data_IF_881766311909
#
_entry.id   IF_881766311909
#
_cell.length_a   1.000
_cell.length_b   1.000
_cell.length_c   1.000
_cell.angle_alpha   90.00
_cell.angle_beta   90.00
_cell.angle_gamma   90.00
#
_symmetry.space_group_name_H-M   'P 1'
#
loop_
_entity.id
_entity.type
_entity.pdbx_description
1 polymer ?
#
# COMPACT_ATOMS: atom_id res chain seq x y z
N UNK A 1 -9.75 14.49 21.26
CA UNK A 1 -9.25 13.35 19.98
C UNK A 1 -8.01 12.29 20.71
N UNK A 2 -8.91 10.98 21.42
CA UNK A 2 -7.45 10.12 21.63
C UNK A 2 -6.51 10.20 20.37
N UNK A 3 -5.38 9.70 20.39
CA UNK A 3 -4.81 9.85 19.26
C UNK A 3 -4.14 8.23 19.28
N UNK A 4 -4.89 6.92 18.49
CA UNK A 4 -3.98 5.70 18.95
C UNK A 4 -3.04 5.76 17.66
N UNK A 5 -1.71 5.25 18.13
CA UNK A 5 -0.83 5.08 16.86
C UNK A 5 -0.97 4.27 16.07
N UNK A 6 -0.91 4.31 14.87
CA UNK A 6 -0.97 3.15 13.81
C UNK A 6 -0.14 2.02 14.21
N UNK A 7 -0.47 1.00 14.05
CA UNK A 7 -0.31 -0.47 14.61
C UNK A 7 -0.17 -1.21 13.07
N UNK A 8 0.75 -2.06 13.04
CA UNK A 8 1.11 -3.11 11.52
C UNK A 8 0.64 -4.41 12.31
N UNK A 9 -0.97 -4.67 11.56
CA UNK A 9 -1.40 -5.87 11.73
C UNK A 9 -0.55 -7.37 11.48
N UNK A 10 -0.61 -8.46 12.27
CA UNK A 10 -0.43 -9.83 12.38
C UNK A 10 -0.50 -10.07 10.10
N UNK A 11 -2.04 -10.12 10.11
CA UNK A 11 -2.67 -10.45 9.21
C UNK A 11 -4.02 -9.65 8.65
N UNK A 12 -4.11 -9.68 7.40
CA UNK A 12 -5.18 -8.53 6.75
C UNK A 12 -6.25 -9.96 5.94
N UNK A 13 -7.60 -9.21 6.56
CA UNK A 13 -8.65 -10.13 5.29
C UNK A 13 -8.66 -9.64 4.11
N UNK A 14 -8.57 -10.09 3.43
CA UNK A 14 -9.15 -9.40 2.17
C UNK A 14 -10.44 -10.25 1.40
N UNK A 15 -11.46 -9.05 0.76
CA UNK A 15 -12.18 -9.63 0.16
C UNK A 15 -12.08 -9.43 -1.86
N UNK A 16 -12.42 -10.91 -2.18
CA UNK A 16 -12.32 -10.86 -3.39
C UNK A 16 -12.68 -10.55 -4.45
N UNK A 17 -13.01 -9.19 -3.81
CA UNK A 17 -14.22 -9.02 -5.04
C UNK A 17 -14.65 -7.32 -4.76
N UNK A 18 -15.94 -6.95 -5.40
CA UNK A 18 -16.34 -5.88 -4.90
C UNK A 18 -17.23 -5.33 -3.62
N UNK A 19 -16.99 -4.86 -3.13
CA UNK A 19 -17.25 -4.87 -1.61
C UNK A 19 -18.73 -5.54 -1.54
N UNK A 20 -19.81 -5.46 -2.14
CA UNK A 20 -21.02 -6.22 -1.96
C UNK A 20 -21.37 -7.26 -2.77
N UNK A 21 -20.38 -8.03 -3.00
CA UNK A 21 -20.31 -9.42 -3.65
C UNK A 21 -20.14 -10.34 -3.29
N UNK A 22 -20.31 -11.49 -3.35
CA UNK A 22 -20.85 -12.75 -2.76
C UNK A 22 -19.67 -13.53 -2.59
N UNK A 23 -18.27 -12.43 -2.90
CA UNK A 23 -16.40 -13.50 -3.17
C UNK A 23 -16.61 -13.63 -1.50
N UNK A 24 -15.34 -14.33 -2.10
CA UNK A 24 -14.84 -14.96 -0.71
C UNK A 24 -14.11 -14.35 0.19
N UNK A 25 -13.34 -14.13 1.37
CA UNK A 25 -12.58 -13.35 2.13
C UNK A 25 -11.52 -14.55 2.48
N UNK A 26 -9.72 -13.69 1.99
CA UNK A 26 -8.96 -14.55 2.73
C UNK A 26 -7.80 -14.17 3.29
N UNK A 27 -7.21 -14.82 3.99
CA UNK A 27 -6.46 -13.91 5.89
C UNK A 27 -5.36 -14.80 5.24
N UNK A 28 -4.83 -13.50 5.00
CA UNK A 28 -2.64 -13.55 4.75
C UNK A 28 -2.06 -13.01 5.59
N UNK A 29 -1.02 -13.06 6.14
CA UNK A 29 0.24 -12.09 6.71
C UNK A 29 0.09 -10.44 5.93
N UNK A 30 0.13 -9.80 6.44
CA UNK A 30 0.47 -8.52 5.97
C UNK A 30 1.61 -8.59 5.13
N UNK A 31 2.59 -8.91 5.82
CA UNK A 31 4.04 -8.62 4.57
C UNK A 31 3.51 -9.59 3.28
N UNK A 32 3.02 -10.89 3.55
CA UNK A 32 2.63 -11.02 1.89
C UNK A 32 1.59 -10.87 1.42
N UNK A 33 0.59 -9.72 2.19
CA UNK A 33 -0.47 -8.95 1.31
C UNK A 33 0.15 -8.19 0.44
N UNK A 34 1.19 -7.75 1.40
CA UNK A 34 2.02 -6.19 0.46
C UNK A 34 3.05 -7.05 -0.67
N UNK A 35 3.46 -7.95 -0.62
CA UNK A 35 4.51 -8.63 -1.30
C UNK A 35 3.42 -9.02 -2.77
N UNK A 36 1.77 -9.23 -2.22
CA UNK A 36 1.30 -9.98 -3.36
C UNK A 36 0.87 -8.77 -4.22
N UNK A 37 0.34 -7.73 -3.89
CA UNK A 37 -0.29 -6.39 -4.46
C UNK A 37 1.23 -5.61 -5.28
N UNK A 38 1.81 -5.64 -4.66
CA UNK A 38 3.07 -5.30 -5.04
C UNK A 38 3.53 -5.88 -6.45
N UNK A 39 3.65 -7.07 -6.49
CA UNK A 39 3.84 -8.50 -7.71
C UNK A 39 2.54 -8.30 -8.40
N UNK A 40 1.78 -7.77 -8.14
CA UNK A 40 0.77 -7.73 -9.42
C UNK A 40 0.82 -6.31 -9.88
N UNK A 41 1.25 -5.09 -9.29
CA UNK A 41 0.86 -4.06 -9.54
C UNK A 41 2.17 -2.73 -10.20
N UNK A 42 3.47 -3.78 -9.84
CA UNK A 42 5.01 -3.19 -10.49
C UNK A 42 5.41 -4.26 -11.02
N UNK A 43 6.88 -3.79 -11.64
CA UNK A 43 7.83 -4.16 -12.60
C UNK A 43 8.89 -4.69 -11.99
N UNK A 44 9.50 -5.68 -11.77
CA UNK A 44 10.65 -6.43 -10.84
C UNK A 44 11.87 -5.62 -11.30
N UNK A 45 11.72 -5.11 -12.77
CA UNK A 45 13.14 -5.00 -13.47
C UNK A 45 12.90 -2.83 -12.78
N UNK A 46 12.30 -2.23 -12.72
CA UNK A 46 12.12 -0.82 -12.14
C UNK A 46 13.22 -0.93 -10.93
N UNK A 47 13.85 0.87 -11.06
CA UNK A 47 14.80 0.98 -10.30
C UNK A 47 14.44 0.65 -8.86
N UNK A 48 15.50 0.87 -8.15
CA UNK A 48 14.78 0.64 -6.59
C UNK A 48 14.35 1.16 -5.92
N UNK A 49 14.32 2.88 -5.90
CA UNK A 49 14.00 3.56 -5.79
C UNK A 49 12.36 3.86 -5.82
N UNK A 50 12.12 3.28 -6.99
CA UNK A 50 10.56 3.34 -7.25
C UNK A 50 9.63 2.42 -7.26
N UNK A 51 10.47 1.12 -7.15
CA UNK A 51 9.90 -0.01 -6.13
C UNK A 51 9.99 0.62 -5.04
N UNK A 52 10.42 0.95 -4.25
CA UNK A 52 10.75 1.64 -2.35
C UNK A 52 9.29 2.33 -2.30
N UNK A 53 9.03 3.13 -3.03
CA UNK A 53 8.33 4.36 -3.38
C UNK A 53 7.10 3.98 -3.37
N UNK A 54 6.50 3.03 -4.37
CA UNK A 54 5.33 2.26 -4.81
C UNK A 54 4.90 0.89 -4.00
N UNK A 55 5.78 0.37 -2.66
CA UNK A 55 5.80 -0.23 -2.10
C UNK A 55 4.96 0.60 -0.95
N UNK A 56 5.64 1.61 -0.22
CA UNK A 56 5.65 2.66 0.68
C UNK A 56 3.99 3.10 0.42
N UNK A 57 3.60 3.20 -0.55
CA UNK A 57 2.24 3.40 -1.14
C UNK A 57 1.23 2.71 -0.66
N UNK A 58 1.55 1.38 -1.21
CA UNK A 58 0.86 0.49 -1.17
C UNK A 58 0.58 -0.09 0.37
N UNK A 59 1.93 -0.46 1.01
CA UNK A 59 1.30 -0.36 2.70
C UNK A 59 0.54 0.97 3.42
N UNK A 60 1.28 2.09 2.98
CA UNK A 60 0.27 3.39 3.64
C UNK A 60 -0.85 3.18 3.06
N UNK A 61 -1.46 3.23 1.83
CA UNK A 61 -3.42 2.81 2.05
C UNK A 61 -3.59 1.55 2.66
N UNK A 62 -2.94 0.15 2.91
CA UNK A 62 -3.61 -0.80 3.15
C UNK A 62 -3.56 -0.39 4.90
N UNK A 63 -2.79 0.17 5.78
CA UNK A 63 -2.75 0.79 6.97
C UNK A 63 -3.82 2.01 6.89
N UNK A 64 -4.26 2.25 6.10
CA UNK A 64 -5.73 3.34 6.38
C UNK A 64 -6.69 2.48 6.45
N UNK A 65 -6.81 1.48 5.61
CA UNK A 65 -8.20 1.10 5.49
C UNK A 65 -8.39 -0.22 7.06
N UNK A 66 -7.48 -0.36 7.25
CA UNK A 66 -7.01 -1.29 8.36
C UNK A 66 -7.26 -0.24 9.99
N UNK A 67 -7.00 1.03 9.97
CA UNK A 67 -6.79 2.05 11.21
C UNK A 67 -8.20 2.63 11.34
N UNK A 68 -8.36 2.66 9.95
CA UNK A 68 -10.14 3.38 9.69
C UNK A 68 -11.08 2.48 10.45
N UNK A 69 -10.67 1.55 10.05
CA UNK A 69 -11.72 0.62 10.10
C UNK A 69 -12.93 0.53 8.94
N UNK A 70 -12.60 0.81 7.58
CA UNK A 70 -13.11 1.61 6.43
C UNK A 70 -14.02 0.74 6.18
N UNK A 71 -13.89 -1.02 6.31
CA UNK A 71 -15.06 -1.44 5.65
C UNK A 71 -15.80 -2.30 6.54
N UNK A 72 -15.21 -2.49 7.68
CA UNK A 72 -14.95 -3.19 9.15
C UNK A 72 -16.21 -2.15 9.98
N UNK A 73 -16.35 -1.05 9.67
CA UNK A 73 -16.80 -0.08 10.68
C UNK A 73 -18.28 0.28 10.22
N UNK A 74 -18.56 -0.30 8.67
CA UNK A 74 -19.54 -0.49 7.67
C UNK A 74 -20.19 -1.66 7.90
N UNK A 75 -19.93 -2.14 8.65
CA UNK A 75 -20.48 -3.91 8.93
C UNK A 75 -19.82 -4.82 8.33
N UNK A 76 -18.90 -4.78 7.50
CA UNK A 76 -18.34 -5.71 7.05
C UNK A 76 -17.06 -6.52 7.36
N UNK A 77 -17.11 -7.80 6.69
CA UNK A 77 -16.49 -8.79 7.97
C UNK A 77 -14.90 -8.79 7.08
N UNK A 78 -14.22 -7.78 6.58
CA UNK A 78 -12.72 -7.98 5.90
C UNK A 78 -12.33 -6.21 5.82
N UNK A 79 -10.99 -6.02 5.99
CA UNK A 79 -10.51 -5.32 5.78
C UNK A 79 -10.46 -4.36 4.80
N UNK A 80 -10.09 -4.79 3.19
CA UNK A 80 -9.88 -4.32 1.99
C UNK A 80 -9.88 -5.29 1.22
N UNK A 81 -10.21 -4.62 -0.43
CA UNK A 81 -10.95 -5.51 -1.42
C UNK A 81 -10.03 -5.91 -2.34
N UNK A 82 -10.01 -6.72 -2.81
CA UNK A 82 -8.74 -6.78 -4.32
C UNK A 82 -9.24 -6.14 -4.81
N UNK A 83 -9.94 -5.28 -5.26
CA UNK A 83 -10.38 -4.95 -6.45
C UNK A 83 -9.71 -3.36 -7.08
N UNK A 84 -9.21 -2.53 -7.85
CA UNK A 84 -8.29 -1.76 -7.94
C UNK A 84 -9.73 -0.67 -8.17
N UNK A 85 -10.45 -0.78 -8.37
CA UNK A 85 -12.24 0.22 -8.53
C UNK A 85 -12.29 0.79 -7.18
N UNK A 86 -11.74 0.23 -5.90
CA UNK A 86 -11.98 0.28 -4.56
C UNK A 86 -10.45 0.39 -3.90
N UNK A 87 -9.60 -0.46 -3.90
CA UNK A 87 -8.34 -0.52 -3.14
C UNK A 87 -7.48 -0.74 -3.97
N UNK A 88 -6.58 -2.47 -4.14
CA UNK A 88 -5.29 -2.61 -4.44
C UNK A 88 -5.49 -3.47 -5.35
N UNK A 89 -4.60 -4.16 -6.21
CA UNK A 89 -5.10 -5.34 -6.77
C UNK A 89 -4.13 -6.38 -5.99
N UNK A 90 -5.19 -7.50 -5.62
CA UNK A 90 -4.43 -8.46 -5.14
C UNK A 90 -4.70 -9.05 -5.94
N UNK A 91 -4.00 -10.60 -5.88
CA UNK A 91 -4.39 -11.95 -6.85
C UNK A 91 -4.19 -12.54 -6.10
N UNK A 92 -4.92 -13.68 -5.41
CA UNK A 92 -5.25 -15.21 -4.72
C UNK A 92 -3.86 -15.95 -5.12
N UNK A 93 -2.96 -16.46 -4.23
CA UNK A 93 -2.01 -17.45 -4.90
C UNK A 93 -1.08 -16.72 -5.89
N UNK A 94 -0.76 -15.70 -6.00
CA UNK A 94 0.24 -14.96 -6.89
C UNK A 94 1.71 -15.54 -6.19
N UNK A 95 2.64 -15.93 -7.12
CA UNK A 95 4.42 -15.61 -6.11
C UNK A 95 5.03 -14.34 -6.56
N UNK A 96 5.69 -13.87 -5.57
CA UNK A 96 6.37 -12.98 -5.15
C UNK A 96 7.85 -12.96 -5.89
N UNK A 97 7.82 -11.71 -7.03
CA UNK A 97 9.13 -11.93 -6.94
C UNK A 97 10.24 -11.49 -6.05
N UNK A 98 11.30 -12.07 -6.54
CA UNK A 98 12.35 -12.11 -5.01
C UNK A 98 12.96 -10.48 -4.56
N UNK A 99 13.38 -9.66 -5.25
CA UNK A 99 13.70 -8.71 -5.05
C UNK A 99 12.40 -7.41 -4.63
N UNK A 100 11.21 -8.04 -5.02
CA UNK A 100 9.86 -6.94 -4.15
C UNK A 100 9.80 -7.56 -3.04
N UNK A 101 9.93 -8.77 -3.01
CA UNK A 101 9.68 -9.39 -1.64
C UNK A 101 10.86 -8.80 -0.59
N UNK A 102 12.00 -9.23 -0.78
CA UNK A 102 13.18 -8.24 -0.18
C UNK A 102 12.58 -6.99 0.41
N UNK A 103 12.54 -6.07 -0.36
CA UNK A 103 11.93 -4.80 -0.19
C UNK A 103 10.93 -4.70 0.66
N UNK A 104 10.19 -5.48 0.33
CA UNK A 104 8.31 -5.88 1.21
C UNK A 104 9.26 -6.13 3.32
N UNK A 105 10.27 -7.01 2.96
CA UNK A 105 10.44 -7.44 4.18
C UNK A 105 11.01 -6.07 4.80
N UNK A 106 11.53 -5.30 4.57
CA UNK A 106 12.45 -4.07 4.73
C UNK A 106 11.35 -2.94 4.87
N UNK A 107 10.25 -2.82 4.38
CA UNK A 107 9.29 -1.64 4.58
C UNK A 107 8.01 -2.17 5.01
N UNK A 108 7.62 -3.35 5.08
CA UNK A 108 6.06 -3.62 5.57
C UNK A 108 5.68 -2.67 6.59
N UNK A 109 6.55 -2.52 7.33
CA UNK A 109 6.05 -1.40 9.12
C UNK A 109 6.64 0.38 8.88
N UNK A 110 6.90 0.56 7.47
CA UNK A 110 7.23 1.60 7.12
C UNK A 110 5.89 2.34 6.27
N UNK A 111 5.43 3.81 6.63
CA UNK A 111 4.54 4.07 6.41
C UNK A 111 4.51 5.80 6.24
N UNK A 112 3.09 6.45 5.21
CA UNK A 112 3.41 7.71 5.12
C UNK A 112 2.04 8.67 5.91
N UNK A 113 2.20 9.62 6.31
CA UNK A 113 1.38 10.39 7.00
C UNK A 113 1.44 11.74 6.90
N UNK A 114 0.49 12.52 6.76
CA UNK A 114 0.39 14.48 6.62
C UNK A 114 1.08 15.07 8.13
N UNK A 115 2.15 15.73 8.07
CA UNK A 115 2.20 16.09 9.27
C UNK A 115 1.36 16.83 10.05
N UNK A 116 1.52 16.37 11.25
CA UNK A 116 0.26 16.75 12.61
C UNK A 116 -0.70 15.54 12.79
N UNK A 117 -0.60 14.33 11.92
CA UNK A 117 -1.58 13.33 11.69
C UNK A 117 -1.17 11.87 12.20
N UNK A 118 -1.73 11.37 12.94
CA UNK A 118 -1.32 10.26 13.27
C UNK A 118 -1.80 8.91 12.07
N UNK A 119 -2.90 9.31 11.48
CA UNK A 119 -3.29 8.25 10.14
C UNK A 119 -2.70 7.90 9.12
N UNK A 120 -2.34 6.83 8.95
CA UNK A 120 -1.39 6.64 7.53
C UNK A 120 -2.64 7.11 6.59
N UNK A 121 -1.37 7.68 5.54
CA UNK A 121 -2.10 8.34 4.50
C UNK A 121 -3.05 7.51 3.44
N UNK A 122 -3.74 7.79 3.04
CA UNK A 122 -4.69 6.58 1.94
C UNK A 122 -4.05 7.33 0.37
N UNK A 123 -2.45 6.20 0.79
CA UNK A 123 -1.82 6.97 -0.59
C UNK A 123 -2.35 5.79 -1.99
N UNK A 124 -3.32 6.68 -2.65
CA UNK A 124 -3.65 6.20 -3.76
C UNK A 124 -2.76 6.49 -4.87
N UNK A 125 -2.88 5.42 -5.56
CA UNK A 125 -1.67 4.89 -7.21
C UNK A 125 -2.64 4.52 -8.19
N UNK A 126 -1.69 5.01 -9.45
CA UNK A 126 -2.08 4.66 -11.25
C UNK A 126 -1.56 4.27 -11.88
N UNK A 127 -1.58 3.40 -12.83
CA UNK A 127 -0.50 3.44 -13.88
C UNK A 127 -0.26 4.95 -14.22
N UNK A 128 -0.52 5.85 -14.17
CA UNK A 128 -0.66 7.05 -15.23
C UNK A 128 -0.05 7.00 -16.31
N UNK A 129 -0.41 5.89 -17.32
CA UNK A 129 -0.45 6.12 -18.57
C UNK A 129 -1.93 5.81 -18.84
N UNK A 130 -2.68 4.89 -19.00
CA UNK A 130 -4.16 4.78 -19.42
C UNK A 130 -5.53 5.06 -18.31
N UNK A 131 -5.08 5.13 -17.12
CA UNK A 131 -5.41 5.67 -15.76
C UNK A 131 -4.48 6.97 -15.19
N UNK A 132 -5.29 8.27 -14.87
CA UNK A 132 -4.72 9.34 -14.62
C UNK A 132 -5.51 9.05 -13.17
N UNK A 133 -4.39 9.33 -12.20
CA UNK A 133 -5.20 9.90 -10.49
C UNK A 133 -4.31 10.90 -10.04
N UNK A 134 -4.90 11.57 -8.58
CA UNK A 134 -4.23 12.50 -7.95
C UNK A 134 -3.24 11.82 -7.03
N UNK A 135 -2.90 10.63 -7.33
CA UNK A 135 -2.00 10.01 -6.25
C UNK A 135 -0.89 9.83 -7.15
N UNK A 136 0.10 8.98 -7.20
CA UNK A 136 1.18 8.35 -7.30
C UNK A 136 1.21 7.68 -8.77
N UNK A 137 1.70 8.09 -9.42
CA UNK A 137 1.81 7.49 -11.03
C UNK A 137 3.39 6.70 -10.68
N UNK A 138 2.71 5.42 -10.88
CA UNK A 138 3.41 4.06 -11.34
C UNK A 138 4.45 4.20 -12.34
N UNK A 139 4.39 4.32 -13.27
CA UNK A 139 5.28 4.93 -14.45
C UNK A 139 6.25 5.93 -14.41
N UNK A 140 5.34 7.18 -14.19
CA UNK A 140 5.53 8.69 -13.65
C UNK A 140 6.93 8.22 -12.57
N UNK A 141 6.97 7.17 -11.53
CA UNK A 141 7.88 7.21 -9.82
C UNK A 141 8.87 6.22 -10.82
N UNK A 142 8.83 5.26 -11.70
CA UNK A 142 9.99 4.99 -12.69
C UNK A 142 10.99 5.93 -13.35
N UNK A 143 10.13 7.03 -14.38
CA UNK A 143 10.71 8.09 -14.69
C UNK A 143 11.45 9.03 -14.13
N UNK A 144 10.97 9.44 -12.67
CA UNK A 144 11.84 10.25 -11.67
C UNK A 144 12.91 9.37 -10.98
N UNK A 145 12.72 8.05 -10.87
CA UNK A 145 13.98 7.17 -10.52
C UNK A 145 14.84 7.15 -11.35
N UNK A 146 14.58 7.09 -12.63
CA UNK A 146 15.73 7.09 -14.01
C UNK A 146 16.49 8.51 -14.02
N UNK A 147 15.81 9.66 -13.20
CA UNK A 147 16.25 10.60 -13.37
C UNK A 147 17.38 11.09 -12.00
N UNK A 148 17.37 9.84 -10.77
CA UNK A 148 18.03 9.82 -10.42
C UNK A 148 17.61 10.17 -8.97
N UNK A 149 15.83 10.06 -8.78
CA UNK A 149 15.17 10.91 -7.61
C UNK A 149 15.50 9.59 -6.81
N UNK A 150 15.40 10.16 -5.44
CA UNK A 150 15.39 8.56 -4.25
C UNK A 150 13.53 8.33 -4.22
N UNK A 151 13.27 7.41 -3.45
CA UNK A 151 11.87 7.22 -2.98
C UNK A 151 11.46 8.56 -1.90
N UNK A 152 11.98 8.60 -1.30
CA UNK A 152 11.15 10.03 -0.61
C UNK A 152 10.89 11.44 -1.57
N UNK A 153 11.84 11.69 -2.43
CA UNK A 153 11.74 12.66 -3.42
C UNK A 153 10.58 12.61 -4.41
N UNK A 154 10.50 11.04 -4.77
CA UNK A 154 9.58 10.38 -5.40
C UNK A 154 8.03 10.76 -4.78
N UNK A 155 7.84 10.13 -3.33
CA UNK A 155 6.40 10.39 -2.88
C UNK A 155 6.62 12.25 -2.29
N UNK A 156 7.03 12.73 -2.42
CA UNK A 156 6.84 14.25 -2.26
C UNK A 156 6.28 15.00 -4.12
N UNK A 157 6.61 14.53 -4.50
CA UNK A 157 6.14 14.91 -5.92
C UNK A 157 4.83 14.67 -5.99
N UNK A 158 4.39 13.47 -5.73
CA UNK A 158 2.89 13.15 -6.20
C UNK A 158 1.77 13.14 -4.86
N UNK A 159 2.79 13.43 -3.20
CA UNK A 159 1.79 13.54 -2.69
C UNK A 159 2.03 14.80 -1.71
N UNK A 160 2.90 15.42 -2.35
CA UNK A 160 3.46 17.02 -1.27
C UNK A 160 4.11 16.59 0.19
N UNK A 161 3.73 17.64 1.35
CA UNK A 161 3.86 17.34 2.12
C UNK A 161 3.61 16.32 3.21
N UNK A 162 4.77 15.06 3.26
CA UNK A 162 4.38 13.79 3.91
C UNK A 162 5.77 13.73 4.96
N UNK A 163 5.11 12.63 5.83
CA UNK A 163 6.82 12.20 7.07
C UNK A 163 6.39 10.34 6.53
N UNK A 164 7.30 9.97 6.81
CA UNK A 164 7.51 8.33 6.65
C UNK A 164 7.87 8.17 7.86
N UNK A 165 7.11 7.16 8.81
CA UNK A 165 7.02 6.72 9.80
C UNK A 165 7.74 5.13 9.71
N UNK A 166 8.96 4.76 10.13
CA UNK A 166 9.57 3.51 10.36
C UNK A 166 9.18 2.49 12.11
N UNK A 167 9.42 1.58 11.47
CA UNK A 167 9.09 0.85 12.76
C UNK A 167 8.40 1.04 13.30
N UNK A 168 7.25 0.67 12.81
CA UNK A 168 5.71 1.22 13.37
C UNK A 168 4.94 -0.30 14.12
N UNK A 169 4.71 -0.17 15.12
CA UNK A 169 4.69 -1.49 16.34
C UNK A 169 4.21 -2.72 15.32
N UNK A 170 3.70 -3.78 15.43
CA UNK A 170 3.61 -5.20 14.77
C UNK A 170 2.51 -5.77 16.35
N UNK A 171 1.26 -5.74 15.92
CA UNK A 171 0.20 -6.13 16.68
C UNK A 171 0.26 -7.98 16.81
N UNK A 172 0.07 -8.14 18.15
CA UNK A 172 0.61 -9.68 18.07
C UNK A 172 -1.19 -9.97 18.59
#
# INVERSE_FOLDING_TARGET
MPTVTPFVPQRITVHLGPPRSDAENVTVSFPDYVKNVASSEIYPTWEESALRANILAIVSFALNRVYTEFYRSRGYDFDITSSTAYDQFFVKGRSFFSNISRLVDELFNSYLRRPNFVEPLAAKFCNGTTVTCEGLSQWGSQNLAQKGYNSTQILKSYYGDIEIVSNAPIQN
#
